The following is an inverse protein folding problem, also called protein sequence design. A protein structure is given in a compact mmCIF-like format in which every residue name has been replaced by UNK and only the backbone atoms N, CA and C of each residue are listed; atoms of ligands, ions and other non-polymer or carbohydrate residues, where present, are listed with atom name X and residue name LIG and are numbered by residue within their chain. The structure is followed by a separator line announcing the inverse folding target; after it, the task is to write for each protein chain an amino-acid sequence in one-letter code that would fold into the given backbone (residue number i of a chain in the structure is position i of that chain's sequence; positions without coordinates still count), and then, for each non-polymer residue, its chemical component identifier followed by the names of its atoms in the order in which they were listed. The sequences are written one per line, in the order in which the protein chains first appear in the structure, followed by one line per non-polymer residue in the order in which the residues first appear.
data_IF_020774187065
#
_entry.id   IF_020774187065
#
_cell.length_a   1.000
_cell.length_b   1.000
_cell.length_c   1.000
_cell.angle_alpha   90.00
_cell.angle_beta   90.00
_cell.angle_gamma   90.00
#
_symmetry.space_group_name_H-M   'P 1'
#
loop_
_entity.id
_entity.type
_entity.pdbx_description
1 polymer ?
#
# COMPACT_ATOMS: atom_id res chain seq x y z
N UNK A 1 11.60 29.10 9.04
CA UNK A 1 11.79 28.21 9.71
C UNK A 1 12.51 27.11 8.79
N UNK A 2 12.45 25.79 9.53
CA UNK A 2 12.49 24.22 8.67
C UNK A 2 11.25 24.05 8.15
N UNK A 3 11.25 23.19 6.94
CA UNK A 3 9.72 22.76 6.79
C UNK A 3 9.31 21.57 7.43
N UNK A 4 7.79 21.63 7.14
CA UNK A 4 6.83 20.90 8.56
C UNK A 4 7.02 19.69 7.84
N UNK A 5 7.05 18.43 8.98
CA UNK A 5 7.20 17.06 8.61
C UNK A 5 5.16 16.33 8.86
N UNK A 6 5.03 15.60 8.06
CA UNK A 6 4.26 14.99 8.33
C UNK A 6 4.09 13.42 8.35
N UNK A 7 3.73 13.12 9.68
CA UNK A 7 4.40 11.41 9.94
C UNK A 7 3.65 10.62 9.57
N UNK A 8 1.85 10.93 9.16
CA UNK A 8 1.07 9.88 8.56
C UNK A 8 0.22 10.24 7.50
N UNK A 9 0.41 9.91 6.37
CA UNK A 9 -0.64 10.94 5.36
C UNK A 9 -1.14 9.25 4.51
N UNK A 10 -2.38 9.56 3.96
CA UNK A 10 -2.75 8.88 2.82
C UNK A 10 -3.04 9.99 1.41
N UNK A 11 -2.01 10.10 0.87
CA UNK A 11 -2.48 10.63 -0.27
C UNK A 11 -3.60 10.64 -1.45
N UNK A 12 -4.59 8.88 -1.29
CA UNK A 12 -5.20 8.80 -2.52
C UNK A 12 -6.57 8.90 -1.69
N UNK A 13 -6.53 9.60 -0.59
CA UNK A 13 -8.18 9.89 -0.08
C UNK A 13 -8.06 11.27 -0.54
N UNK A 14 -9.10 11.89 -0.64
CA UNK A 14 -9.98 13.04 -1.16
C UNK A 14 -9.97 13.65 0.21
N UNK A 15 -10.24 14.78 0.89
CA UNK A 15 -11.17 15.93 1.85
C UNK A 15 -12.14 15.59 2.29
N UNK A 16 -13.11 14.81 1.20
CA UNK A 16 -14.37 15.02 1.41
C UNK A 16 -15.47 14.00 2.16
N UNK A 17 -16.34 13.93 2.02
CA UNK A 17 -17.36 13.52 3.31
C UNK A 17 -17.33 12.19 3.42
N UNK A 18 -17.00 11.62 2.08
CA UNK A 18 -16.79 10.41 2.15
C UNK A 18 -15.83 9.67 1.24
N UNK A 19 -14.46 9.58 2.26
CA UNK A 19 -13.11 9.59 1.36
C UNK A 19 -12.72 8.09 1.25
N UNK A 20 -12.85 7.02 1.74
CA UNK A 20 -13.17 5.68 1.37
C UNK A 20 -13.84 5.20 0.15
N UNK A 21 -15.13 5.46 0.17
CA UNK A 21 -15.90 5.26 -0.35
C UNK A 21 -15.56 5.78 -2.14
N UNK A 22 -14.91 7.26 -2.43
CA UNK A 22 -15.12 7.70 -3.11
C UNK A 22 -13.63 7.21 -4.11
N UNK A 23 -12.57 6.89 -2.90
CA UNK A 23 -11.53 5.95 -3.42
C UNK A 23 -11.42 4.90 -3.60
N UNK A 24 -12.62 3.92 -3.27
CA UNK A 24 -13.00 2.64 -4.26
C UNK A 24 -13.61 2.50 -4.87
N UNK A 25 -14.42 3.57 -5.36
CA UNK A 25 -15.19 4.36 -6.83
C UNK A 25 -14.74 4.38 -8.16
N UNK A 26 -13.29 5.21 -7.16
CA UNK A 26 -12.32 5.91 -8.05
C UNK A 26 -11.17 4.80 -9.52
N UNK A 27 -11.40 5.13 -10.70
CA UNK A 27 -10.05 4.29 -11.23
C UNK A 27 -8.59 4.83 -10.91
N UNK A 28 -7.62 4.06 -11.56
CA UNK A 28 -5.82 4.96 -11.31
C UNK A 28 -5.54 5.75 -11.74
N UNK A 29 -6.53 6.54 -12.90
CA UNK A 29 -6.17 7.66 -13.31
C UNK A 29 -6.54 9.15 -12.08
N UNK A 30 -8.14 8.66 -11.76
CA UNK A 30 -8.58 9.51 -10.95
C UNK A 30 -7.35 9.15 -9.37
N UNK A 31 -7.52 8.23 -8.69
CA UNK A 31 -6.22 8.24 -7.65
C UNK A 31 -5.00 8.82 -7.85
N UNK A 32 -4.73 8.74 -8.80
CA UNK A 32 -2.94 9.49 -9.16
C UNK A 32 -3.11 10.62 -9.31
N UNK A 33 -4.81 11.39 -9.88
CA UNK A 33 -4.99 12.65 -9.75
C UNK A 33 -5.11 13.49 -8.34
N UNK A 34 -5.94 12.80 -7.28
CA UNK A 34 -6.11 13.27 -6.16
C UNK A 34 -4.78 12.96 -5.20
N UNK A 35 -4.16 12.35 -5.41
CA UNK A 35 -2.72 12.07 -4.94
C UNK A 35 -1.23 13.34 -5.31
N UNK A 36 -1.65 13.36 -6.08
CA UNK A 36 -0.80 14.71 -6.95
C UNK A 36 -1.88 15.88 -6.26
N UNK A 37 -2.37 16.13 -6.09
CA UNK A 37 -3.66 17.29 -6.19
C UNK A 37 -2.70 17.58 -4.37
N UNK A 38 -3.09 16.41 -3.36
CA UNK A 38 -2.55 16.59 -2.06
C UNK A 38 -1.54 16.57 -1.80
N UNK A 39 -0.38 16.40 -2.36
CA UNK A 39 1.26 16.53 -2.87
C UNK A 39 1.28 18.39 -2.90
N UNK A 40 0.98 18.88 -3.44
CA UNK A 40 0.83 20.25 -4.20
C UNK A 40 0.02 21.06 -2.48
N UNK A 41 -0.99 20.48 -2.51
CA UNK A 41 -1.69 21.48 -1.46
C UNK A 41 -1.01 21.43 -0.15
N UNK A 42 -0.14 20.02 0.73
CA UNK A 42 0.21 19.96 1.75
C UNK A 42 1.80 20.73 1.15
N UNK A 43 2.41 20.72 0.43
CA UNK A 43 3.85 21.17 -0.06
C UNK A 43 3.31 23.27 0.20
N UNK A 44 2.30 23.40 -0.59
CA UNK A 44 2.00 24.86 -0.13
C UNK A 44 1.37 25.38 1.25
N UNK A 45 0.96 24.20 2.44
CA UNK A 45 0.88 24.16 3.49
C UNK A 45 1.80 24.53 4.13
N UNK A 46 3.60 24.12 3.78
CA UNK A 46 4.95 24.36 4.21
C UNK A 46 5.24 23.19 4.67
N UNK A 47 4.72 21.58 4.27
CA UNK A 47 4.91 20.38 4.90
C UNK A 47 5.93 20.18 4.12
N UNK A 48 7.29 20.02 3.90
CA UNK A 48 8.16 19.69 2.81
C UNK A 48 8.68 18.10 2.82
N UNK A 49 7.87 17.44 3.45
CA UNK A 49 8.22 15.73 4.11
C UNK A 49 7.12 14.86 4.58
N UNK A 50 6.24 14.14 3.90
CA UNK A 50 5.55 13.18 3.75
C UNK A 50 5.50 11.53 4.34
N UNK A 51 5.16 11.30 5.22
CA UNK A 51 4.64 9.60 4.99
C UNK A 51 4.01 9.30 4.61
N UNK A 52 3.61 8.34 3.05
CA UNK A 52 2.65 7.82 3.18
C UNK A 52 2.44 6.70 3.88
N UNK A 53 1.29 6.15 4.88
CA UNK A 53 1.03 5.26 5.75
C UNK A 53 0.30 4.29 5.25
N UNK A 54 -0.44 4.33 3.72
CA UNK A 54 -0.94 2.65 2.78
C UNK A 54 -1.65 3.10 1.82
N UNK A 55 -1.31 2.82 0.68
CA UNK A 55 -1.67 3.27 -0.86
C UNK A 55 -1.11 1.85 -2.07
N UNK A 56 -1.92 1.95 -2.97
CA UNK A 56 -1.43 1.35 -3.82
C UNK A 56 -0.27 1.36 -4.75
N UNK A 57 0.66 0.23 -4.35
CA UNK A 57 2.20 0.00 -4.59
C UNK A 57 2.66 1.00 -5.61
N UNK A 58 2.01 0.33 -6.78
CA UNK A 58 2.44 0.98 -7.87
C UNK A 58 1.83 2.47 -8.11
N UNK A 59 1.20 2.97 -7.66
CA UNK A 59 0.77 4.28 -7.90
C UNK A 59 1.06 4.85 -7.11
N UNK A 60 1.53 4.67 -5.58
CA UNK A 60 2.64 5.59 -4.67
C UNK A 60 4.14 6.08 -4.84
N UNK A 61 4.32 4.60 -5.54
CA UNK A 61 5.76 4.58 -6.15
C UNK A 61 6.07 5.77 -7.44
N UNK A 62 4.82 5.43 -8.29
CA UNK A 62 4.67 6.29 -9.45
C UNK A 62 4.43 8.30 -9.22
N UNK A 63 3.90 8.16 -7.79
CA UNK A 63 3.82 9.95 -7.51
C UNK A 63 5.17 10.39 -7.01
N UNK A 64 5.99 9.38 -6.11
CA UNK A 64 7.19 9.96 -5.55
C UNK A 64 8.12 10.17 -6.74
N UNK A 65 8.37 9.10 -8.10
CA UNK A 65 8.78 9.35 -8.58
C UNK A 65 8.70 10.91 -9.54
N UNK A 66 7.41 10.85 -9.75
CA UNK A 66 6.88 12.13 -10.15
C UNK A 66 7.61 13.61 -9.54
N UNK A 67 7.37 13.52 -8.08
CA UNK A 67 7.87 14.70 -7.48
C UNK A 67 9.38 14.37 -6.74
N UNK A 68 10.05 13.21 -7.22
CA UNK A 68 11.93 13.23 -7.16
C UNK A 68 12.21 13.96 -8.50
N UNK A 69 11.47 14.01 -9.45
CA UNK A 69 11.89 14.08 -10.69
C UNK A 69 11.73 15.64 -11.45
N UNK A 70 10.71 16.22 -10.05
CA UNK A 70 10.18 17.17 -10.31
C UNK A 70 8.79 17.66 -11.61
N UNK A 71 8.35 16.83 -11.98
CA UNK A 71 7.33 16.86 -12.66
C UNK A 71 5.67 16.89 -12.20
N UNK A 72 5.62 16.84 -10.67
CA UNK A 72 4.73 17.29 -9.73
C UNK A 72 5.66 18.27 -8.76
N UNK A 73 4.92 19.65 -8.33
CA UNK A 73 5.28 19.89 -7.09
C UNK A 73 4.80 19.09 -5.81
N UNK A 74 5.78 18.58 -5.31
CA UNK A 74 5.15 18.06 -3.64
C UNK A 74 6.75 18.06 -2.90
N UNK A 75 5.99 17.72 -1.70
CA UNK A 75 6.98 17.12 -0.54
C UNK A 75 8.17 16.27 -0.88
N UNK A 76 9.05 16.14 -0.06
CA UNK A 76 9.85 14.67 0.02
C UNK A 76 8.81 13.32 0.24
N UNK A 77 8.67 12.54 -0.14
CA UNK A 77 7.89 11.23 -0.08
C UNK A 77 8.09 10.22 0.65
N UNK A 78 8.22 10.08 1.52
CA UNK A 78 8.42 8.25 2.23
C UNK A 78 7.00 7.35 1.88
N UNK A 79 7.06 6.39 1.09
CA UNK A 79 6.51 5.29 0.44
C UNK A 79 6.26 4.20 1.78
N UNK A 80 5.11 3.82 2.12
CA UNK A 80 5.26 2.42 2.66
C UNK A 80 4.74 1.31 1.66
N UNK A 81 3.75 1.38 0.71
CA UNK A 81 3.28 0.51 -0.39
C UNK A 81 2.07 0.43 0.11
N UNK A 82 1.58 -0.94 -0.41
CA UNK A 82 0.44 -1.54 0.11
C UNK A 82 0.51 -2.18 1.32
N UNK A 83 -0.71 -1.86 2.46
CA UNK A 83 -0.83 -2.07 4.29
C UNK A 83 -0.71 -3.39 4.67
N UNK A 84 0.06 -4.17 5.34
CA UNK A 84 -0.02 -5.56 5.83
C UNK A 84 -0.98 -5.87 6.66
N UNK A 85 -2.63 -6.60 6.56
CA UNK A 85 -3.36 -6.95 7.78
C UNK A 85 -3.95 -8.49 7.50
N UNK A 86 -4.59 -8.96 8.33
CA UNK A 86 -5.12 -9.96 7.91
C UNK A 86 -6.12 -10.24 7.26
N UNK A 87 -6.95 -10.90 6.70
CA UNK A 87 -8.24 -11.32 5.55
C UNK A 87 -8.98 -10.21 6.55
N UNK A 88 -9.67 -9.22 5.62
CA UNK A 88 -10.82 -8.73 6.10
C UNK A 88 -10.52 -7.64 7.28
N UNK A 89 -9.49 -7.85 7.75
CA UNK A 89 -8.47 -5.87 8.60
C UNK A 89 -8.86 -5.01 8.37
N UNK A 90 -8.37 -4.45 8.90
CA UNK A 90 -8.99 -2.29 8.75
C UNK A 90 -8.32 -2.15 7.56
N UNK A 91 -7.25 -2.67 7.22
CA UNK A 91 -6.54 -1.69 5.87
C UNK A 91 -6.79 -2.80 4.89
N UNK A 92 -8.17 -3.43 4.78
CA UNK A 92 -7.94 -4.74 3.50
C UNK A 92 -8.25 -4.09 2.13
N UNK A 93 -9.20 -2.95 2.38
CA UNK A 93 -9.73 -1.97 1.23
C UNK A 93 -8.56 -1.35 0.67
N UNK A 94 -7.36 -1.00 1.07
CA UNK A 94 -6.53 -0.44 0.51
C UNK A 94 -5.12 -1.46 -0.43
N UNK A 95 -5.83 -2.27 -0.93
CA UNK A 95 -5.20 -3.14 -1.80
C UNK A 95 -4.24 -4.31 -1.44
N UNK A 96 -4.65 -4.63 0.68
CA UNK A 96 -3.55 -5.56 1.00
C UNK A 96 -3.75 -7.27 0.28
N UNK A 97 -2.63 -7.14 -0.30
CA UNK A 97 -2.44 -8.99 -0.83
C UNK A 97 -2.82 -9.91 0.20
N UNK A 98 -3.89 -10.42 -0.93
CA UNK A 98 -4.50 -11.69 0.13
C UNK A 98 -3.29 -12.67 0.32
N UNK A 99 -2.87 -12.66 1.58
CA UNK A 99 -2.24 -13.52 2.22
C UNK A 99 -2.50 -15.08 1.72
N UNK A 100 -1.79 -15.34 1.22
CA UNK A 100 -1.72 -17.02 0.21
C UNK A 100 -0.64 -17.20 1.29
N UNK A 101 -1.09 -18.40 2.11
CA UNK A 101 0.05 -19.74 2.72
C UNK A 101 1.07 -20.33 1.59
N UNK A 102 2.11 -20.59 2.17
CA UNK A 102 2.78 -21.67 1.04
C UNK A 102 1.97 -22.67 1.11
N UNK A 103 1.96 -23.29 -0.42
CA UNK A 103 1.22 -24.62 -0.02
C UNK A 103 2.20 -26.09 0.52
N UNK A 104 1.96 -26.14 1.86
CA UNK A 104 2.85 -27.53 2.55
C UNK A 104 2.62 -28.56 1.56
N UNK A 105 3.63 -28.99 0.70
CA UNK A 105 3.64 -30.79 0.20
C UNK A 105 3.64 -31.40 1.40
N UNK A 106 2.99 -31.75 2.33
CA UNK A 106 3.07 -32.86 2.87
C UNK A 106 2.89 -34.30 2.27
N UNK A 107 4.25 -34.29 1.38
CA UNK A 107 4.80 -36.08 1.10
C UNK A 107 5.13 -36.40 1.97
N UNK A 108 4.93 -37.34 2.88
CA UNK A 108 6.02 -37.92 3.55
C UNK A 108 5.01 -39.30 2.94
N UNK A 109 4.92 -40.39 1.88
CA UNK A 109 5.45 -41.71 1.47
C UNK A 109 5.86 -42.96 2.96
N UNK A 110 5.10 -43.30 3.68
CA UNK A 110 5.81 -44.28 4.54
C UNK A 110 5.94 -45.69 3.48
N UNK A 111 7.21 -45.27 3.29
CA UNK A 111 7.89 -46.29 3.23
C UNK A 111 8.12 -47.36 4.45
N UNK A 112 7.68 -48.81 4.58
CA UNK A 112 8.47 -49.39 5.87
C UNK A 112 7.87 -50.84 5.35
N UNK A 113 9.24 -51.65 4.93
CA UNK A 113 9.00 -53.26 4.43
C UNK A 113 9.59 -53.64 5.44
N UNK A 114 9.13 -54.66 6.15
CA UNK A 114 9.70 -55.71 7.07
C UNK A 114 8.38 -57.32 6.70
N UNK A 115 9.08 -58.10 6.20
CA UNK A 115 9.41 -59.91 6.45
C UNK A 115 8.25 -60.25 7.63
N UNK A 116 7.81 -61.31 6.99
CA UNK A 116 7.25 -63.21 7.44
C UNK A 116 6.79 -62.93 8.54
N UNK A 117 6.10 -64.46 9.52
CA UNK A 117 6.09 -65.20 8.31
C UNK A 117 4.75 -66.39 8.95
N UNK A 118 4.08 -66.80 8.10
CA UNK A 118 2.92 -68.44 8.36
C UNK A 118 1.76 -68.17 9.35
N UNK A 119 0.78 -68.91 9.25
CA UNK A 119 -0.64 -69.96 9.09
C UNK A 119 -1.32 -69.74 8.11
#
# INVERSE_FOLDING_TARGET
APGLIDGHVHFFFDGGDSPGLRYMEADDAERIRVARHNARVGLEAGITTMRDCGAPAALIFDLRRDVEAGLVPGPHILCCGQPLTRPAGHCHFLWAVKWRPPKTSATRSSGSSATGPTS
#
